data_IF_806733368191
#
_entry.id   IF_806733368191
#
_cell.length_a   1.000
_cell.length_b   1.000
_cell.length_c   1.000
_cell.angle_alpha   90.00
_cell.angle_beta   90.00
_cell.angle_gamma   90.00
#
_symmetry.space_group_name_H-M   'P 1'
#
loop_
_entity.id
_entity.type
_entity.pdbx_description
1 polymer ?
#
# COMPACT_ATOMS: atom_id res chain seq x y z
N UNK A 1 -6.52 -11.58 21.50
CA UNK A 1 -5.26 -11.57 21.40
C UNK A 1 -5.09 -11.97 19.77
N UNK A 2 -4.76 -11.19 18.57
CA UNK A 2 -4.80 -11.89 17.33
C UNK A 2 -3.44 -12.43 16.94
N UNK A 3 -2.60 -13.02 18.26
CA UNK A 3 -0.95 -13.56 17.72
C UNK A 3 -1.52 -14.37 16.46
N UNK A 4 -0.49 -14.42 15.84
CA UNK A 4 -0.88 -15.16 14.02
C UNK A 4 -1.41 -14.50 13.18
N UNK A 5 -2.00 -13.39 12.97
CA UNK A 5 -2.46 -12.95 11.68
C UNK A 5 -2.10 -12.01 11.46
N UNK A 6 -1.80 -12.35 9.96
CA UNK A 6 -1.31 -11.56 9.10
C UNK A 6 -1.78 -10.13 8.44
N UNK A 7 -1.71 -8.95 8.26
CA UNK A 7 -2.47 -7.92 7.54
C UNK A 7 -2.05 -7.44 6.02
N UNK A 8 -2.52 -7.68 4.67
CA UNK A 8 -1.81 -7.45 3.77
C UNK A 8 -2.39 -5.89 3.55
N UNK A 9 -1.87 -5.07 3.58
CA UNK A 9 -2.16 -3.68 2.47
C UNK A 9 -1.86 -3.05 1.25
N UNK A 10 -2.49 -2.98 0.73
CA UNK A 10 -2.29 -2.18 -0.69
C UNK A 10 -2.25 -0.69 -0.92
N UNK A 11 -1.56 0.13 -1.08
CA UNK A 11 -1.69 1.46 -0.40
C UNK A 11 -0.60 1.88 -2.24
N UNK A 12 -1.13 3.67 -2.33
CA UNK A 12 -0.41 4.18 -3.27
C UNK A 12 1.01 4.72 -2.37
N UNK A 13 0.73 5.00 -0.91
CA UNK A 13 1.74 5.55 -0.52
C UNK A 13 1.90 4.84 0.95
N UNK A 14 3.25 4.89 1.43
CA UNK A 14 3.49 4.65 2.85
C UNK A 14 3.28 5.45 3.88
N UNK A 15 3.66 7.08 3.85
CA UNK A 15 2.65 7.74 4.46
C UNK A 15 3.39 7.78 6.26
N UNK A 16 2.20 8.03 7.35
CA UNK A 16 2.17 8.11 8.49
C UNK A 16 1.91 6.12 8.45
N UNK A 17 2.10 5.35 7.65
CA UNK A 17 1.96 4.13 8.12
C UNK A 17 3.03 3.09 8.09
N UNK A 18 4.21 3.78 7.30
CA UNK A 18 5.82 3.08 7.04
C UNK A 18 6.21 2.66 8.36
N UNK A 19 6.23 3.34 9.92
CA UNK A 19 6.79 2.67 10.86
C UNK A 19 5.86 1.61 11.13
N UNK A 20 4.15 0.96 10.89
CA UNK A 20 3.98 0.20 11.34
C UNK A 20 4.22 -1.24 10.32
N UNK A 21 4.85 -0.96 8.95
CA UNK A 21 4.73 -2.03 8.41
C UNK A 21 6.52 -2.70 8.11
N UNK A 22 5.93 -3.99 8.70
CA UNK A 22 7.33 -4.71 8.55
C UNK A 22 8.14 -5.35 7.29
N UNK A 23 7.18 -5.31 6.30
CA UNK A 23 7.60 -5.65 4.66
C UNK A 23 7.09 -5.04 4.16
N UNK A 24 7.41 -4.21 2.59
CA UNK A 24 6.99 -3.85 1.97
C UNK A 24 7.00 -4.73 0.07
N UNK A 25 5.75 -4.91 -0.93
CA UNK A 25 6.43 -5.34 -2.02
C UNK A 25 5.59 -4.30 -3.20
N UNK A 26 6.31 -3.86 -4.06
CA UNK A 26 6.55 -2.97 -5.23
C UNK A 26 6.14 -3.49 -6.04
N UNK A 27 4.71 -3.44 -7.05
CA UNK A 27 4.39 -4.43 -8.08
C UNK A 27 4.50 -2.66 -9.49
N UNK A 28 5.20 -2.90 -10.32
CA UNK A 28 5.15 -2.13 -11.23
C UNK A 28 5.07 -2.36 -12.56
N UNK A 29 4.01 -2.49 -13.92
CA UNK A 29 4.09 -3.19 -14.91
C UNK A 29 4.02 -4.66 -14.61
N UNK A 30 2.97 -5.25 -13.85
CA UNK A 30 2.81 -6.62 -13.44
C UNK A 30 4.05 -7.17 -12.85
N UNK A 31 5.15 -6.48 -12.42
CA UNK A 31 6.44 -7.36 -11.77
C UNK A 31 6.82 -6.80 -10.15
N UNK A 32 7.03 -7.80 -9.52
CA UNK A 32 8.20 -7.44 -8.12
C UNK A 32 9.06 -6.34 -8.72
N UNK A 33 9.24 -5.08 -8.50
CA UNK A 33 10.56 -4.23 -8.23
C UNK A 33 10.93 -4.21 -7.04
N UNK A 34 10.22 -4.39 -5.86
CA UNK A 34 10.86 -4.51 -4.86
C UNK A 34 10.55 -5.74 -3.73
N UNK A 35 10.86 -6.66 -2.84
CA UNK A 35 10.33 -7.33 -1.85
C UNK A 35 11.56 -6.81 -0.11
N UNK A 36 11.12 -6.43 0.71
CA UNK A 36 11.99 -6.02 1.70
C UNK A 36 11.21 -5.54 2.49
N UNK A 37 12.01 -4.61 3.76
CA UNK A 37 11.71 -3.29 3.94
C UNK A 37 11.23 -1.60 3.23
N UNK A 38 10.53 -1.45 4.21
CA UNK A 38 9.80 -0.42 3.48
C UNK A 38 10.73 0.63 2.51
N UNK A 39 10.96 0.87 1.34
CA UNK A 39 11.47 1.71 1.21
C UNK A 39 11.06 3.38 1.04
N UNK A 40 12.04 4.19 1.48
CA UNK A 40 12.34 5.71 1.92
C UNK A 40 10.92 5.98 1.26
N UNK A 41 10.21 6.63 1.86
CA UNK A 41 9.38 7.72 1.07
C UNK A 41 10.00 9.21 0.24
N UNK A 42 9.96 9.23 -0.84
CA UNK A 42 10.02 9.59 -1.79
C UNK A 42 9.72 11.12 -1.86
N UNK A 43 8.32 11.40 -1.17
CA UNK A 43 7.63 12.89 -0.79
C UNK A 43 6.75 12.84 -2.40
N UNK A 44 7.39 12.28 -3.04
CA UNK A 44 6.65 12.51 -4.81
C UNK A 44 5.52 13.18 -4.65
N UNK A 45 4.49 12.83 -3.99
CA UNK A 45 3.14 13.19 -4.41
C UNK A 45 2.85 14.01 -3.16
N UNK A 46 3.74 14.20 -2.10
CA UNK A 46 3.62 15.41 -1.12
C UNK A 46 3.87 16.56 -1.65
N UNK A 47 4.88 16.72 -2.54
CA UNK A 47 5.26 17.92 -2.87
C UNK A 47 4.02 18.82 -3.33
N UNK A 48 4.24 20.24 -2.77
CA UNK A 48 3.70 21.61 -3.77
C UNK A 48 3.46 21.39 -5.60
N UNK A 49 2.10 21.12 -5.43
CA UNK A 49 2.09 21.12 -6.97
C UNK A 49 1.53 19.59 -7.60
N UNK A 50 1.60 18.45 -6.78
CA UNK A 50 1.21 17.16 -6.98
C UNK A 50 -0.46 17.52 -7.06
N UNK A 51 -1.39 17.20 -7.77
CA UNK A 51 -2.61 17.00 -7.84
C UNK A 51 -3.00 15.30 -7.02
N UNK A 52 -3.22 15.16 -5.93
CA UNK A 52 -3.54 14.47 -5.77
C UNK A 52 -5.31 14.02 -5.99
N UNK A 53 -5.27 13.17 -7.85
CA UNK A 53 -6.30 12.79 -7.76
C UNK A 53 -6.89 11.66 -6.63
N UNK A 54 -7.62 11.64 -5.65
CA UNK A 54 -7.85 10.25 -5.37
C UNK A 54 -9.24 9.69 -6.42
N UNK A 55 -8.99 8.56 -7.14
CA UNK A 55 -10.07 7.81 -8.10
C UNK A 55 -10.69 6.46 -7.32
N UNK A 56 -11.59 7.26 -6.26
CA UNK A 56 -12.00 5.95 -5.36
C UNK A 56 -13.59 6.74 -5.90
N UNK A 57 -14.38 6.79 -6.91
CA UNK A 57 -15.65 7.12 -6.58
C UNK A 57 -15.94 5.63 -7.33
N UNK A 58 -16.89 5.85 -6.49
CA UNK A 58 -17.78 4.35 -6.72
C UNK A 58 -16.82 2.74 -5.99
N UNK A 59 -17.26 2.59 -4.76
CA UNK A 59 -16.76 1.31 -3.51
C UNK A 59 -17.09 0.26 -4.58
N UNK A 60 -16.44 -0.27 -5.53
CA UNK A 60 -16.84 -1.93 -5.31
C UNK A 60 -16.99 -2.46 -4.09
N UNK A 61 -17.79 -3.76 -4.27
CA UNK A 61 -17.99 -4.47 -2.94
C UNK A 61 -16.29 -5.36 -2.49
N UNK A 62 -15.78 -4.96 -1.35
CA UNK A 62 -14.81 -5.72 -1.10
C UNK A 62 -15.02 -7.19 -0.72
N UNK A 63 -14.37 -7.50 -1.89
CA UNK A 63 -14.49 -9.39 -2.30
C UNK A 63 -13.33 -9.37 -1.33
N UNK A 64 -13.24 -9.80 0.41
CA UNK A 64 -12.67 -10.64 1.59
C UNK A 64 -11.94 -11.42 0.36
N UNK A 65 -10.58 -11.60 0.24
CA UNK A 65 -9.95 -12.56 -0.39
C UNK A 65 -9.57 -14.04 0.01
N UNK A 66 -11.16 -14.76 1.00
CA UNK A 66 -11.13 -16.16 1.24
C UNK A 66 -11.07 -16.85 0.47
N UNK A 67 -9.99 -17.33 -0.26
CA UNK A 67 -10.15 -18.54 -1.31
C UNK A 67 -10.35 -19.78 -0.51
N UNK A 68 -11.90 -19.71 -1.24
CA UNK A 68 -12.37 -20.96 -0.21
C UNK A 68 -11.81 -22.11 -1.65
#
# INVERSE_FOLDING_TARGET
MALGTSVLLVLHELGPLEPLIDRAVVLRDGCVTHDGPPPEALGQHALPGHDHVHPHAAAEPVRTGLLT
#
